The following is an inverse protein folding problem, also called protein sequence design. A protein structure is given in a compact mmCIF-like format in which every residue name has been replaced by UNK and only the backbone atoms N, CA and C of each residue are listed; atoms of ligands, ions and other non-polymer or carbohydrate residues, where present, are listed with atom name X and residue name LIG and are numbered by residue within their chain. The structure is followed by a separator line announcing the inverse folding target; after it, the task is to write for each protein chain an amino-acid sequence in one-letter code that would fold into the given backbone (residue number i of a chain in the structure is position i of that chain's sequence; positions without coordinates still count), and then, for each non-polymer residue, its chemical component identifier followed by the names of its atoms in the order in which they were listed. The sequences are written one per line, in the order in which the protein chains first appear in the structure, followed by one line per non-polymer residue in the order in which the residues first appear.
data_IF_273295936941
#
_entry.id   IF_273295936941
#
_cell.length_a   1.000
_cell.length_b   1.000
_cell.length_c   1.000
_cell.angle_alpha   90.00
_cell.angle_beta   90.00
_cell.angle_gamma   90.00
#
_symmetry.space_group_name_H-M   'P 1'
#
loop_
_entity.id
_entity.type
_entity.pdbx_description
1 polymer ?
#
# COMPACT_ATOMS: atom_id res chain seq x y z
N UNK A 1 7.67 -24.66 -0.55
CA UNK A 1 8.73 -23.02 -0.35
C UNK A 1 9.06 -22.62 -1.39
N UNK A 2 9.43 -23.05 -2.51
CA UNK A 2 9.70 -22.21 -3.75
C UNK A 2 8.68 -21.16 -4.21
N UNK A 3 7.65 -21.68 -3.95
CA UNK A 3 6.45 -20.80 -4.50
C UNK A 3 6.55 -19.27 -3.84
N UNK A 4 6.56 -19.45 -2.38
CA UNK A 4 6.71 -18.38 -1.50
C UNK A 4 8.08 -16.79 -2.13
N UNK A 5 8.76 -17.75 -2.54
CA UNK A 5 10.03 -17.04 -3.06
C UNK A 5 9.95 -16.18 -4.03
N UNK A 6 8.70 -17.04 -4.91
CA UNK A 6 8.40 -16.35 -6.33
C UNK A 6 7.46 -15.03 -6.41
N UNK A 7 6.56 -15.58 -5.33
CA UNK A 7 5.25 -14.57 -5.10
C UNK A 7 6.22 -13.15 -4.49
N UNK A 8 7.36 -13.24 -3.28
CA UNK A 8 7.79 -12.30 -2.76
C UNK A 8 8.69 -11.54 -3.85
N UNK A 9 9.13 -12.18 -5.14
CA UNK A 9 9.74 -11.21 -5.99
C UNK A 9 9.42 -10.23 -6.73
N UNK A 10 10.05 -9.01 -6.26
CA UNK A 10 9.97 -7.31 -6.79
C UNK A 10 10.61 -7.78 -8.03
N UNK A 11 9.75 -7.57 -9.46
CA UNK A 11 9.98 -6.86 -10.69
C UNK A 11 11.00 -5.63 -10.67
N UNK A 12 12.14 -5.76 -10.57
CA UNK A 12 13.01 -4.34 -10.21
C UNK A 12 13.01 -3.18 -11.63
N UNK A 13 12.89 -4.59 -12.89
CA UNK A 13 12.54 -3.50 -13.96
C UNK A 13 11.38 -2.97 -14.31
N UNK A 14 10.54 -3.23 -13.29
CA UNK A 14 8.61 -2.49 -12.54
C UNK A 14 8.85 -1.56 -11.38
N UNK A 15 10.13 -1.30 -11.02
CA UNK A 15 9.60 -0.36 -9.86
C UNK A 15 11.26 0.47 -9.88
N UNK A 16 11.15 1.33 -10.81
CA UNK A 16 12.37 2.67 -10.80
C UNK A 16 12.09 3.27 -9.51
N UNK A 17 13.06 2.99 -8.58
CA UNK A 17 13.37 3.93 -7.45
C UNK A 17 12.45 5.59 -7.69
N UNK A 18 12.01 5.56 -6.10
CA UNK A 18 13.08 6.04 -5.19
C UNK A 18 12.10 5.00 -3.81
N UNK A 19 11.66 4.46 -4.12
CA UNK A 19 10.91 3.26 -2.60
C UNK A 19 10.88 2.12 -3.24
N UNK A 20 11.51 1.13 -3.01
CA UNK A 20 10.79 -0.12 -3.22
C UNK A 20 9.89 -0.30 -2.65
N UNK A 21 8.57 -1.07 -3.46
CA UNK A 21 7.46 -1.59 -2.29
C UNK A 21 7.44 -2.86 -2.18
N UNK A 22 6.94 -3.56 -0.87
CA UNK A 22 7.00 -5.43 -1.47
C UNK A 22 5.89 -5.56 -0.79
N UNK A 23 5.05 -6.64 -1.40
CA UNK A 23 4.06 -7.82 -0.91
C UNK A 23 4.64 -8.79 -0.62
N UNK A 24 4.48 -8.77 0.77
CA UNK A 24 4.84 -10.01 1.75
C UNK A 24 3.40 -11.16 1.78
N UNK A 25 4.05 -12.45 1.29
CA UNK A 25 2.94 -13.69 1.68
C UNK A 25 2.77 -14.14 3.31
N UNK A 26 1.67 -13.98 3.70
CA UNK A 26 2.16 -14.06 5.67
C UNK A 26 1.99 -15.61 5.92
N UNK A 27 1.97 -16.90 4.81
CA UNK A 27 1.35 -17.88 4.75
C UNK A 27 0.72 -18.77 5.60
N UNK A 28 0.02 -19.36 5.63
CA UNK A 28 -0.87 -20.48 5.62
C UNK A 28 -1.53 -20.13 7.24
N UNK A 29 -0.99 -19.53 8.15
CA UNK A 29 -1.30 -19.81 9.28
C UNK A 29 -1.69 -18.19 9.72
N UNK A 30 -1.55 -17.40 8.74
CA UNK A 30 -2.47 -16.27 8.37
C UNK A 30 -3.77 -16.44 7.34
N UNK A 31 -4.05 -17.62 7.02
CA UNK A 31 -4.81 -17.64 6.09
C UNK A 31 -4.76 -17.35 4.80
N UNK A 32 -3.11 -17.42 4.36
CA UNK A 32 -2.88 -16.79 3.51
C UNK A 32 -2.76 -15.16 3.01
N UNK A 33 -3.12 -14.70 3.82
CA UNK A 33 -2.98 -13.39 3.86
C UNK A 33 -1.64 -12.42 3.06
N UNK A 34 -1.74 -11.37 2.71
CA UNK A 34 -1.26 -10.57 2.28
C UNK A 34 -0.92 -9.20 3.09
N UNK A 35 0.31 -8.82 3.13
CA UNK A 35 1.00 -7.55 3.71
C UNK A 35 1.59 -6.59 2.56
N UNK A 36 1.13 -5.70 2.12
CA UNK A 36 1.91 -4.75 1.42
C UNK A 36 2.58 -3.54 2.25
N UNK A 37 3.62 -3.43 2.22
CA UNK A 37 4.82 -2.61 2.43
C UNK A 37 4.98 -1.56 1.92
N UNK A 38 4.51 -0.76 1.27
CA UNK A 38 4.86 0.71 0.60
C UNK A 38 5.71 1.57 0.84
N UNK A 39 6.39 1.40 1.85
CA UNK A 39 7.44 2.48 2.54
C UNK A 39 6.95 3.54 2.39
N UNK A 40 8.11 4.52 1.79
CA UNK A 40 7.87 5.74 1.67
C UNK A 40 7.33 6.60 0.16
N UNK A 41 6.37 5.76 -0.19
CA UNK A 41 5.93 6.15 -1.50
C UNK A 41 5.01 7.44 -1.41
N UNK A 42 4.00 7.19 0.11
CA UNK A 42 3.25 7.95 0.61
C UNK A 42 3.57 8.86 1.47
N UNK A 43 4.30 10.51 1.55
CA UNK A 43 4.61 10.57 2.77
C UNK A 43 3.62 11.54 3.68
N UNK A 44 2.36 11.38 3.03
CA UNK A 44 1.36 12.00 4.27
C UNK A 44 0.38 11.34 3.98
N UNK A 45 -0.78 10.66 5.12
CA UNK A 45 -1.93 9.96 4.94
C UNK A 45 -3.34 10.71 4.35
N UNK A 46 -2.87 12.01 3.93
CA UNK A 46 -4.28 12.76 3.50
C UNK A 46 -3.69 12.97 2.20
N UNK A 47 -2.73 13.80 2.38
CA UNK A 47 -2.35 14.51 0.33
C UNK A 47 -1.53 13.71 0.01
N UNK A 48 -1.15 13.04 0.20
CA UNK A 48 -0.61 11.93 -0.91
C UNK A 48 -1.31 11.23 -1.62
N UNK A 49 -2.06 10.09 -0.55
CA UNK A 49 -3.20 9.22 -0.98
C UNK A 49 -4.19 10.08 -1.65
N UNK A 50 -5.28 11.44 -1.74
CA UNK A 50 -6.18 11.85 -1.84
C UNK A 50 -5.38 12.63 -3.45
N UNK A 51 -4.09 12.87 -3.54
CA UNK A 51 -3.62 13.80 -4.71
C UNK A 51 -2.21 12.99 -4.85
N UNK A 52 -2.47 10.92 -5.61
CA UNK A 52 -1.35 10.62 -5.89
C UNK A 52 -0.54 11.33 -7.35
N UNK A 53 -1.14 12.32 -7.75
CA UNK A 53 -0.07 13.18 -9.22
C UNK A 53 0.85 14.02 -8.29
N UNK A 54 0.48 14.70 -7.60
CA UNK A 54 1.45 15.98 -7.00
C UNK A 54 3.06 15.26 -6.65
N UNK A 55 3.80 15.90 -7.19
CA UNK A 55 5.31 15.20 -7.26
C UNK A 55 5.56 15.88 -5.46
N UNK A 56 6.28 14.67 -4.61
CA UNK A 56 7.32 15.04 -3.85
C UNK A 56 8.59 15.62 -4.53
N UNK A 57 9.24 16.87 -3.37
CA UNK A 57 10.33 17.22 -4.22
C UNK A 57 11.38 16.06 -3.97
N UNK A 58 11.40 14.81 -2.99
CA UNK A 58 12.04 13.50 -2.99
C UNK A 58 12.12 12.70 -3.92
N UNK A 59 10.57 13.04 -4.91
CA UNK A 59 10.82 11.95 -5.84
C UNK A 59 12.27 12.15 -6.52
N UNK A 60 12.67 11.18 -7.12
CA UNK A 60 14.15 10.90 -8.29
C UNK A 60 13.35 11.37 -9.76
N UNK A 61 12.39 10.37 -9.84
CA UNK A 61 11.97 10.58 -11.25
C UNK A 61 9.95 10.60 -10.70
N UNK A 62 9.69 11.86 -11.23
CA UNK A 62 8.43 12.44 -10.49
C UNK A 62 7.41 11.87 -11.53
N UNK A 63 7.34 11.40 -12.82
CA UNK A 63 6.35 10.62 -13.70
C UNK A 63 6.48 9.21 -12.87
N UNK A 64 7.32 8.78 -12.77
CA UNK A 64 7.35 7.14 -12.42
C UNK A 64 6.80 6.89 -10.70
N UNK A 65 7.27 7.97 -9.91
CA UNK A 65 6.26 8.17 -8.47
C UNK A 65 4.84 8.00 -8.81
N UNK A 66 4.40 9.14 -10.02
CA UNK A 66 3.14 9.13 -10.19
C UNK A 66 2.23 7.84 -10.38
N UNK A 67 3.06 7.29 -11.41
CA UNK A 67 2.56 5.92 -12.21
C UNK A 67 2.43 4.39 -10.82
N UNK A 68 3.81 4.88 -10.19
CA UNK A 68 4.02 3.88 -8.74
C UNK A 68 2.69 4.08 -7.86
N UNK A 69 2.57 5.64 -7.42
CA UNK A 69 1.57 5.52 -6.64
C UNK A 69 0.54 5.51 -6.68
N UNK A 70 -0.01 5.38 -8.18
CA UNK A 70 -1.31 5.05 -8.55
C UNK A 70 -1.32 3.70 -8.51
N UNK A 71 -0.65 3.03 -9.37
CA UNK A 71 -0.64 1.67 -9.10
C UNK A 71 -1.07 0.79 -7.76
N UNK A 72 -0.16 1.13 -6.65
CA UNK A 72 0.22 0.70 -5.18
C UNK A 72 -1.64 1.21 -4.80
N UNK A 73 -1.66 2.19 -4.35
CA UNK A 73 -3.51 2.71 -4.25
C UNK A 73 -4.25 1.75 -5.02
N UNK A 74 -4.25 1.47 -6.17
CA UNK A 74 -5.08 0.69 -6.72
C UNK A 74 -4.97 -1.01 -6.37
N UNK A 75 -3.97 -1.14 -6.31
CA UNK A 75 -3.78 -2.86 -6.29
C UNK A 75 -4.33 -3.12 -4.73
N UNK A 76 -3.55 -2.18 -3.54
CA UNK A 76 -4.16 -1.99 -2.46
C UNK A 76 -6.00 -2.02 -1.89
N UNK A 77 -6.68 -1.21 -2.65
CA UNK A 77 -8.07 -0.98 -2.92
C UNK A 77 -8.54 -2.33 -2.64
N UNK A 78 -8.20 -2.41 -3.91
CA UNK A 78 -8.65 -3.62 -4.75
C UNK A 78 -9.16 -5.12 -4.35
N UNK A 79 -7.64 -5.20 -4.10
CA UNK A 79 -7.06 -6.56 -3.25
C UNK A 79 -7.54 -6.50 -1.55
N UNK A 80 -7.90 -5.30 -1.24
CA UNK A 80 -8.36 -4.76 0.09
C UNK A 80 -6.66 -5.40 1.26
N UNK A 81 -5.60 -5.21 0.53
CA UNK A 81 -4.30 -5.46 1.03
C UNK A 81 -4.41 -4.71 2.06
N UNK A 82 -3.85 -5.62 3.54
CA UNK A 82 -3.25 -5.10 4.91
C UNK A 82 -2.07 -3.75 4.20
N UNK A 83 -1.63 -2.89 4.71
CA UNK A 83 -0.42 -1.91 4.57
C UNK A 83 0.09 -1.34 5.57
N UNK A 84 1.76 -1.87 5.86
CA UNK A 84 2.30 -0.85 6.11
C UNK A 84 3.12 0.45 5.51
N UNK A 85 2.88 1.18 6.09
CA UNK A 85 3.39 2.60 5.56
C UNK A 85 4.51 3.41 6.87
N UNK A 86 5.47 3.92 6.27
CA UNK A 86 6.42 4.78 7.44
C UNK A 86 6.02 6.12 7.62
N UNK A 87 5.13 6.85 6.82
CA UNK A 87 4.64 7.94 7.17
C UNK A 87 2.77 8.00 7.47
N UNK A 88 2.67 7.13 7.59
CA UNK A 88 1.15 6.97 8.28
C UNK A 88 1.12 6.72 9.81
N UNK A 89 -0.13 7.31 9.92
CA UNK A 89 -0.20 7.53 11.74
C UNK A 89 0.03 6.29 12.46
N UNK A 90 0.92 6.33 13.40
CA UNK A 90 0.59 4.97 14.19
C UNK A 90 -0.47 3.83 14.47
N UNK A 91 0.06 2.95 14.34
CA UNK A 91 0.67 1.71 14.26
C UNK A 91 1.53 1.86 12.61
N UNK A 92 0.93 2.79 12.14
CA UNK A 92 1.65 2.59 9.99
C UNK A 92 0.61 2.01 9.68
N UNK A 93 0.05 1.24 10.34
CA UNK A 93 -0.81 -0.23 9.65
C UNK A 93 -2.25 0.15 9.51
N UNK A 94 -2.95 0.07 8.12
CA UNK A 94 -3.94 0.20 7.78
C UNK A 94 -4.37 -0.05 6.12
N UNK A 95 -5.56 0.47 5.56
CA UNK A 95 -5.99 -0.45 4.63
C UNK A 95 -6.61 1.27 3.72
N UNK A 96 -6.51 0.70 2.12
CA UNK A 96 -7.00 2.13 1.28
C UNK A 96 -8.43 1.54 0.88
N UNK A 97 -8.91 2.83 1.05
CA UNK A 97 -10.13 2.35 0.87
C UNK A 97 -10.73 3.34 -0.66
N UNK A 98 -11.29 2.96 -2.03
CA UNK A 98 -11.57 3.57 -3.06
C UNK A 98 -12.81 4.67 -2.82
N UNK A 99 -12.97 6.13 -3.18
CA UNK A 99 -13.31 6.87 -2.95
C UNK A 99 -13.89 7.28 -4.74
N UNK A 100 -15.06 8.52 -4.77
CA UNK A 100 -15.67 8.21 -6.34
C UNK A 100 -14.27 9.20 -6.99
N UNK A 101 -13.67 9.82 -6.65
CA UNK A 101 -12.87 10.62 -7.48
C UNK A 101 -10.73 10.37 -7.14
N UNK A 102 -10.72 9.65 -5.41
CA UNK A 102 -9.75 9.78 -4.75
C UNK A 102 -9.88 8.20 -3.91
N UNK A 103 -8.59 7.82 -3.46
CA UNK A 103 -8.56 7.12 -1.90
C UNK A 103 -8.61 7.49 -0.58
N UNK A 104 -8.50 6.97 0.19
CA UNK A 104 -8.51 7.08 1.66
C UNK A 104 -7.52 6.08 2.47
N UNK A 105 -6.93 6.73 3.39
CA UNK A 105 -6.48 5.61 4.21
C UNK A 105 -7.39 5.69 5.27
N UNK A 106 -7.48 4.25 5.62
CA UNK A 106 -8.51 3.88 7.01
C UNK A 106 -6.82 2.98 7.83
N UNK A 107 -6.66 3.31 8.90
CA UNK A 107 -6.13 2.89 10.09
C UNK A 107 -6.57 2.05 10.35
N UNK A 108 -5.54 0.96 11.03
CA UNK A 108 -6.37 -0.36 11.68
C UNK A 108 -6.54 0.24 13.30
N UNK A 109 -7.69 -0.43 14.05
CA UNK A 109 -7.82 0.03 15.42
C UNK A 109 -6.99 -0.66 15.91
N UNK A 110 -7.07 -0.66 17.73
CA UNK A 110 -5.98 -1.48 17.97
C UNK A 110 -5.93 -3.12 18.23
N UNK A 111 -7.49 -3.84 17.69
CA UNK A 111 -7.34 -4.78 17.11
C UNK A 111 -7.46 -5.08 15.95
N UNK A 112 -5.86 -5.46 15.31
CA UNK A 112 -5.63 -6.27 14.17
C UNK A 112 -6.28 -6.72 13.86
N UNK A 113 -7.34 -6.96 12.62
CA UNK A 113 -7.52 -7.64 12.25
C UNK A 113 -6.72 -7.50 10.84
N UNK A 114 -6.60 -8.48 10.27
CA UNK A 114 -5.45 -8.57 9.07
C UNK A 114 -6.75 -9.15 7.68
N UNK A 115 -8.54 -9.68 8.10
CA UNK A 115 -8.97 -9.48 7.36
C UNK A 115 -9.64 -8.18 7.05
N UNK A 116 -9.40 -7.93 5.91
CA UNK A 116 -10.26 -7.02 5.24
C UNK A 116 -11.69 -6.37 6.03
N UNK A 117 -11.62 -4.82 6.86
CA UNK A 117 -13.03 -4.84 7.19
C UNK A 117 -13.74 -4.90 6.12
N UNK A 118 -15.23 -5.14 6.68
CA UNK A 118 -16.26 -4.57 6.23
C UNK A 118 -16.69 -3.33 5.51
N UNK A 119 -16.96 -2.96 4.41
CA UNK A 119 -17.01 -2.09 4.28
C UNK A 119 -17.93 -0.91 4.99
N UNK A 120 -17.96 -0.37 5.71
CA UNK A 120 -18.41 0.40 6.43
C UNK A 120 -19.33 1.29 5.92
N UNK A 121 -20.52 0.97 4.99
CA UNK A 121 -21.33 2.03 4.27
C UNK A 121 -21.89 2.53 5.67
N UNK A 122 -22.01 3.18 5.56
CA UNK A 122 -22.75 4.16 6.06
C UNK A 122 -23.49 5.34 5.40
#
# INVERSE_FOLDING_TARGET
MLELAVSNFIDQDRYEHCFIPTLIDTGSESDGQQLLIWSDAFLHYVVSIQRPRWHADFDDDKEKAIETRKRLLSMAAEQRLLVAGHHMPLPGLGYVERTDHSFRWIPVSYQLDMRAPASVTG
#
